data_IF_394002164582
#
_entry.id   IF_394002164582
#
_cell.length_a   1.000
_cell.length_b   1.000
_cell.length_c   1.000
_cell.angle_alpha   90.00
_cell.angle_beta   90.00
_cell.angle_gamma   90.00
#
_symmetry.space_group_name_H-M   'P 1'
#
loop_
_entity.id
_entity.type
_entity.pdbx_description
1 polymer ?
#
# COMPACT_ATOMS: atom_id res chain seq x y z
N UNK A 1 11.59 -34.58 27.22
CA UNK A 1 10.09 -33.64 26.49
C UNK A 1 9.92 -33.45 25.01
N UNK A 2 9.08 -33.79 24.35
CA UNK A 2 8.47 -33.42 22.88
C UNK A 2 7.51 -32.36 22.65
N UNK A 3 8.04 -31.34 22.20
CA UNK A 3 7.10 -30.49 21.15
C UNK A 3 7.83 -29.62 20.48
N UNK A 4 8.66 -30.04 19.40
CA UNK A 4 7.77 -29.88 18.20
C UNK A 4 8.05 -27.85 17.84
N UNK A 5 8.86 -28.20 16.74
CA UNK A 5 9.21 -26.33 16.01
C UNK A 5 7.74 -26.19 15.70
N UNK A 6 7.69 -24.75 15.61
CA UNK A 6 7.09 -23.91 14.83
C UNK A 6 7.93 -23.89 13.23
N UNK A 7 7.54 -24.26 12.64
CA UNK A 7 8.04 -24.63 11.21
C UNK A 7 7.43 -23.41 10.59
N UNK A 8 7.91 -22.04 10.37
CA UNK A 8 8.06 -21.27 9.54
C UNK A 8 7.92 -21.68 7.83
N UNK A 9 6.72 -22.59 7.43
CA UNK A 9 6.64 -23.51 6.51
C UNK A 9 7.10 -22.30 5.15
N UNK A 10 7.95 -22.35 4.90
CA UNK A 10 8.70 -21.85 3.51
C UNK A 10 7.90 -22.53 2.78
N UNK A 11 6.70 -22.51 2.11
CA UNK A 11 6.18 -23.75 0.91
C UNK A 11 6.61 -22.90 -0.45
N UNK A 12 7.78 -23.07 -0.82
CA UNK A 12 8.30 -22.45 -2.06
C UNK A 12 7.07 -23.05 -3.47
N UNK A 13 6.23 -22.11 -3.00
CA UNK A 13 5.10 -22.10 -4.73
C UNK A 13 5.46 -21.04 -5.67
N UNK A 14 6.43 -21.37 -6.39
CA UNK A 14 6.77 -21.11 -7.63
C UNK A 14 7.58 -19.40 -7.44
N UNK A 15 8.35 -19.10 -7.43
CA UNK A 15 9.68 -17.59 -7.97
C UNK A 15 9.60 -16.49 -7.74
N UNK A 16 8.09 -16.16 -7.44
CA UNK A 16 7.79 -15.18 -6.53
C UNK A 16 7.07 -15.19 -5.26
N UNK A 17 8.56 -14.30 -4.32
CA UNK A 17 8.59 -14.31 -2.91
C UNK A 17 7.21 -13.12 -2.48
N UNK A 18 6.09 -13.74 -2.25
CA UNK A 18 4.85 -13.22 -1.94
C UNK A 18 5.10 -13.57 0.05
N UNK A 19 5.62 -12.68 0.37
CA UNK A 19 5.70 -12.56 1.94
C UNK A 19 4.07 -12.50 2.36
N UNK A 20 3.91 -13.55 3.41
CA UNK A 20 2.72 -13.43 4.07
C UNK A 20 2.92 -12.38 4.71
N UNK A 21 2.31 -11.17 4.54
CA UNK A 21 1.72 -10.01 5.34
C UNK A 21 1.19 -10.35 6.61
N UNK A 22 1.42 -10.20 7.70
CA UNK A 22 0.10 -10.68 9.03
C UNK A 22 -1.12 -9.58 8.72
N UNK A 23 -1.55 -10.90 8.86
CA UNK A 23 -3.14 -10.67 8.67
C UNK A 23 -4.25 -9.53 9.88
N UNK A 24 -3.29 -8.83 10.55
CA UNK A 24 -4.04 -8.06 11.48
C UNK A 24 -3.12 -6.73 11.28
N UNK A 25 -3.83 -5.46 11.31
CA UNK A 25 -3.31 -3.93 11.04
C UNK A 25 -2.56 -4.06 12.26
N UNK A 26 -1.39 -4.21 12.27
CA UNK A 26 -0.11 -3.88 13.96
C UNK A 26 -0.24 -2.28 13.76
N UNK A 27 -1.71 -1.83 14.87
CA UNK A 27 -0.99 -1.15 15.49
C UNK A 27 -0.15 -0.54 16.10
N UNK A 28 0.33 0.37 16.36
CA UNK A 28 2.10 0.73 16.83
C UNK A 28 1.75 0.61 18.78
N UNK A 29 0.62 0.51 19.02
CA UNK A 29 0.06 0.40 20.22
C UNK A 29 1.21 -1.23 21.30
N UNK A 30 0.90 -1.95 20.20
CA UNK A 30 1.56 -3.06 20.36
C UNK A 30 3.23 -2.84 20.36
N UNK A 31 4.28 -3.42 21.65
CA UNK A 31 5.86 -2.77 21.60
C UNK A 31 6.03 -4.02 20.42
N UNK A 32 6.74 -3.38 18.91
CA UNK A 32 7.55 -4.40 17.91
C UNK A 32 9.06 -3.61 18.55
N UNK A 33 9.50 -3.56 19.42
CA UNK A 33 10.53 -3.31 19.63
C UNK A 33 11.85 -3.89 18.70
N UNK A 34 11.42 -4.82 17.81
CA UNK A 34 12.26 -5.49 16.79
C UNK A 34 12.21 -4.91 15.48
N UNK A 35 13.52 -5.37 14.81
CA UNK A 35 14.15 -4.68 13.25
C UNK A 35 12.92 -5.61 12.23
N UNK A 36 12.13 -4.59 11.66
CA UNK A 36 11.11 -5.60 10.62
C UNK A 36 11.92 -6.23 9.35
N UNK A 37 13.26 -5.93 9.62
CA UNK A 37 14.14 -6.99 8.74
C UNK A 37 14.48 -8.38 8.98
N UNK A 38 15.86 -7.65 10.10
CA UNK A 38 16.29 -9.44 10.63
C UNK A 38 15.47 -9.66 12.05
N UNK A 39 15.00 -9.06 12.78
CA UNK A 39 13.94 -9.02 13.94
C UNK A 39 14.81 -9.11 15.47
N UNK A 40 16.00 -8.22 15.19
CA UNK A 40 16.36 -8.35 16.11
C UNK A 40 16.01 -6.95 17.44
N UNK A 41 16.16 -6.64 18.60
CA UNK A 41 15.52 -6.06 19.39
C UNK A 41 15.92 -4.55 19.42
N UNK A 42 14.93 -3.51 19.30
CA UNK A 42 15.65 -2.08 19.04
C UNK A 42 15.78 -1.70 20.25
N UNK A 43 16.79 -0.82 20.29
CA UNK A 43 16.99 0.39 21.76
C UNK A 43 15.90 1.60 21.63
N UNK A 44 15.50 1.81 20.28
CA UNK A 44 14.36 2.77 20.34
C UNK A 44 13.22 2.80 20.00
N UNK A 45 11.91 2.65 20.62
CA UNK A 45 10.83 2.27 20.32
C UNK A 45 10.18 3.01 19.05
N UNK A 46 10.86 4.44 18.30
CA UNK A 46 10.68 4.80 17.16
C UNK A 46 11.47 4.50 15.79
N UNK A 47 12.31 3.75 16.39
CA UNK A 47 12.83 3.08 15.18
C UNK A 47 12.60 2.04 14.70
N UNK A 48 12.30 1.82 13.28
CA UNK A 48 11.35 0.39 12.65
C UNK A 48 12.42 -0.57 12.22
N UNK A 49 13.76 -0.25 11.97
CA UNK A 49 15.04 -0.34 11.71
C UNK A 49 16.58 -0.54 12.39
N UNK A 50 17.05 -1.41 13.03
CA UNK A 50 18.49 -1.66 13.50
C UNK A 50 19.73 -0.75 12.78
N UNK A 51 19.56 -0.55 11.87
CA UNK A 51 20.51 -0.14 10.96
C UNK A 51 19.90 0.40 9.45
N UNK A 52 20.76 1.39 8.86
CA UNK A 52 20.63 2.02 7.68
C UNK A 52 20.56 0.95 6.38
N UNK A 53 21.41 -0.32 6.24
CA UNK A 53 21.28 -1.11 5.26
C UNK A 53 20.21 -1.95 5.35
N UNK A 54 19.65 -2.43 6.80
CA UNK A 54 18.00 -2.94 6.31
C UNK A 54 17.22 -2.55 6.06
N UNK A 55 17.19 -0.87 6.48
CA UNK A 55 16.01 0.05 6.12
C UNK A 55 16.42 0.21 4.63
N UNK A 56 17.54 0.13 3.88
CA UNK A 56 17.40 0.67 2.70
C UNK A 56 17.37 -0.91 1.86
N UNK A 57 17.64 -1.91 2.17
CA UNK A 57 17.74 -3.81 1.55
C UNK A 57 15.58 -4.09 1.99
N UNK A 58 15.42 -3.30 3.13
CA UNK A 58 13.70 -3.32 2.87
C UNK A 58 13.15 -2.51 1.77
N UNK A 59 13.60 -1.37 2.17
CA UNK A 59 13.31 -0.45 0.82
C UNK A 59 13.07 -0.51 -0.24
N UNK A 60 14.60 -1.30 -0.84
CA UNK A 60 15.00 -2.03 -2.31
C UNK A 60 13.83 -3.31 -2.04
N UNK A 61 13.28 -3.58 -1.63
CA UNK A 61 12.48 -5.12 -1.64
C UNK A 61 10.86 -4.27 -2.06
N UNK A 62 10.56 -3.10 -1.12
CA UNK A 62 9.07 -2.24 -1.50
C UNK A 62 8.89 -1.38 -2.30
N UNK A 63 10.25 -1.10 -2.80
CA UNK A 63 10.30 -0.03 -4.25
C UNK A 63 11.56 -0.56 -5.24
N UNK A 64 11.72 -2.19 -5.01
CA UNK A 64 11.29 -2.74 -6.26
C UNK A 64 10.78 -2.50 -7.50
N UNK A 65 10.71 -1.99 -8.55
CA UNK A 65 9.87 -1.52 -9.32
C UNK A 65 8.83 -2.87 -10.28
N UNK A 66 8.05 -3.28 -9.18
CA UNK A 66 6.57 -3.76 -9.90
C UNK A 66 6.23 -2.45 -10.05
N UNK A 67 6.17 -2.37 -11.45
CA UNK A 67 5.87 -1.14 -12.27
C UNK A 67 4.09 -1.16 -11.85
N UNK A 68 3.77 0.19 -10.37
CA UNK A 68 2.75 0.09 -9.87
C UNK A 68 1.89 0.73 -10.68
N UNK A 69 1.90 1.06 -12.04
CA UNK A 69 0.55 1.30 -12.90
C UNK A 69 0.75 -0.05 -13.65
N UNK A 70 1.35 -0.82 -13.64
CA UNK A 70 0.74 -2.20 -14.54
C UNK A 70 0.14 -3.19 -13.43
N UNK A 71 0.39 -2.94 -12.43
CA UNK A 71 -0.49 -3.28 -11.19
C UNK A 71 -1.70 -2.47 -10.94
N UNK A 72 -1.83 -1.15 -10.69
CA UNK A 72 -2.76 -0.76 -10.94
C UNK A 72 -4.09 -0.95 -12.15
N UNK A 73 -3.21 -0.90 -13.62
CA UNK A 73 -3.74 -1.20 -14.65
C UNK A 73 -4.72 -2.61 -14.40
N UNK A 74 -3.93 -3.74 -13.48
CA UNK A 74 -4.54 -5.11 -13.10
C UNK A 74 -5.80 -4.73 -12.26
N UNK A 75 -5.25 -3.80 -11.37
CA UNK A 75 -6.54 -3.37 -10.11
C UNK A 75 -7.90 -2.89 -10.85
N UNK A 76 -7.69 -2.39 -11.91
CA UNK A 76 -8.56 -1.29 -12.31
C UNK A 76 -9.58 -2.62 -13.34
N UNK A 77 -8.97 -3.61 -14.09
CA UNK A 77 -9.28 -4.86 -14.90
C UNK A 77 -10.06 -5.80 -13.66
N UNK A 78 -9.14 -5.88 -12.45
CA UNK A 78 -10.17 -7.09 -11.44
C UNK A 78 -11.58 -6.09 -11.22
N UNK A 79 -11.52 -4.99 -10.53
CA UNK A 79 -12.25 -3.90 -10.44
C UNK A 79 -13.79 -3.63 -11.06
N UNK A 80 -13.52 -4.65 -12.11
CA UNK A 80 -14.32 -3.48 -13.39
C UNK A 80 -14.25 -1.89 -13.32
N UNK A 81 -12.96 -1.73 -13.43
CA UNK A 81 -13.39 0.32 -13.48
C UNK A 81 -13.89 0.56 -12.49
N UNK A 82 -14.70 0.49 -11.78
CA UNK A 82 -15.74 0.66 -10.64
C UNK A 82 -15.10 0.72 -9.03
N UNK A 83 -15.38 1.65 -8.49
CA UNK A 83 -15.15 2.16 -6.77
C UNK A 83 -15.67 0.89 -5.98
N UNK A 84 -14.75 -0.05 -5.01
CA UNK A 84 -14.89 -0.72 -4.47
C UNK A 84 -15.59 -0.75 -3.42
N UNK A 85 -15.72 1.03 -3.05
CA UNK A 85 -16.66 1.47 -1.29
C UNK A 85 -18.08 1.70 -1.74
N UNK A 86 -17.88 2.61 -3.03
CA UNK A 86 -19.40 3.25 -3.29
C UNK A 86 -19.99 2.41 -4.11
N UNK A 87 -19.83 1.77 -5.37
CA UNK A 87 -20.12 1.32 -7.01
C UNK A 87 -20.00 2.71 -8.18
N UNK A 88 -19.48 3.62 -7.62
CA UNK A 88 -19.02 4.58 -8.50
C UNK A 88 -18.38 3.97 -9.77
N UNK A 89 -18.57 4.53 -11.13
CA UNK A 89 -17.69 3.50 -12.53
C UNK A 89 -16.25 5.11 -12.53
N UNK A 90 -15.59 4.30 -13.08
CA UNK A 90 -14.64 5.19 -14.06
C UNK A 90 -15.01 6.37 -14.91
N UNK A 91 -16.05 6.50 -15.44
CA UNK A 91 -16.60 7.56 -16.19
C UNK A 91 -17.31 8.44 -15.49
N UNK A 92 -18.06 7.71 -14.37
CA UNK A 92 -19.10 8.81 -13.43
C UNK A 92 -17.63 9.41 -12.61
N UNK A 93 -16.99 8.84 -12.67
CA UNK A 93 -15.33 9.26 -11.82
C UNK A 93 -14.67 10.70 -12.34
N UNK A 94 -14.35 10.35 -13.65
CA UNK A 94 -13.81 11.11 -14.78
C UNK A 94 -14.29 12.71 -14.69
N UNK A 95 -15.96 12.40 -14.81
CA UNK A 95 -17.11 13.46 -15.13
C UNK A 95 -17.11 14.35 -14.34
N UNK A 96 -16.87 13.97 -12.50
CA UNK A 96 -17.17 14.29 -11.35
C UNK A 96 -15.64 15.19 -10.74
N UNK A 97 -14.28 14.79 -10.99
CA UNK A 97 -13.19 14.76 -10.42
C UNK A 97 -12.32 14.96 -11.72
N UNK A 98 -12.22 14.70 -13.13
CA UNK A 98 -11.26 14.73 -14.02
C UNK A 98 -10.43 14.31 -13.58
N UNK A 99 -10.37 12.65 -13.57
CA UNK A 99 -9.12 11.90 -13.41
C UNK A 99 -10.08 10.47 -13.11
N UNK A 100 -9.19 9.77 -13.50
CA UNK A 100 -9.05 8.45 -13.43
C UNK A 100 -9.70 7.36 -11.85
N UNK A 101 -10.34 6.81 -11.42
CA UNK A 101 -10.39 5.83 -10.35
C UNK A 101 -9.16 6.08 -9.54
N UNK A 102 -9.05 5.66 -8.18
CA UNK A 102 -7.15 5.57 -7.75
C UNK A 102 -7.07 4.22 -7.29
N UNK A 103 -5.93 3.75 -7.09
CA UNK A 103 -5.54 2.77 -6.48
C UNK A 103 -5.06 2.97 -5.03
N UNK A 104 -5.54 2.15 -4.23
CA UNK A 104 -5.33 2.52 -2.62
C UNK A 104 -4.74 1.43 -1.99
N UNK A 105 -3.70 1.54 -1.41
CA UNK A 105 -2.77 0.24 -0.85
C UNK A 105 -3.89 0.16 0.29
N UNK A 106 -3.92 -1.24 0.33
CA UNK A 106 -4.86 -1.75 1.58
C UNK A 106 -4.26 -1.99 2.70
N UNK A 107 -2.72 -2.53 3.05
CA UNK A 107 -1.81 -2.22 3.76
C UNK A 107 -1.18 -1.12 3.27
N UNK A 108 -0.71 -0.17 4.18
CA UNK A 108 -0.25 1.00 3.62
C UNK A 108 1.58 0.83 3.50
N UNK A 109 2.24 1.64 2.33
CA UNK A 109 3.63 0.97 2.21
C UNK A 109 4.49 1.03 3.41
N UNK A 110 4.18 2.07 3.91
CA UNK A 110 5.56 2.51 5.66
C UNK A 110 5.01 1.01 6.28
N UNK A 111 3.86 0.15 6.13
CA UNK A 111 3.66 -0.69 6.56
C UNK A 111 4.14 -2.24 6.42
N UNK A 112 5.03 -1.96 4.97
CA UNK A 112 5.42 -3.27 4.47
C UNK A 112 4.51 -3.65 3.28
N UNK A 113 3.24 -2.79 3.00
CA UNK A 113 2.34 -2.72 1.73
C UNK A 113 3.19 -3.19 0.60
N UNK A 114 2.88 -4.06 -0.36
CA UNK A 114 2.96 -4.62 -1.83
C UNK A 114 2.50 -3.70 -2.15
N UNK A 115 3.20 -3.63 -3.94
CA UNK A 115 2.83 -2.62 -5.42
C UNK A 115 1.67 -3.99 -6.24
N UNK A 116 1.55 -5.15 -5.45
CA UNK A 116 0.77 -6.22 -5.83
C UNK A 116 -0.82 -5.77 -5.77
N UNK A 117 -1.29 -5.88 -7.16
CA UNK A 117 -2.74 -5.99 -7.49
C UNK A 117 -3.39 -6.54 -6.05
N UNK A 118 -3.01 -7.52 -5.17
CA UNK A 118 -3.86 -7.90 -3.87
C UNK A 118 -3.66 -7.34 -2.83
N UNK A 119 -2.58 -6.22 -2.63
CA UNK A 119 -2.99 -5.08 -1.52
C UNK A 119 -3.02 -3.83 -2.16
N UNK A 120 -3.77 -3.76 -3.67
CA UNK A 120 -4.55 -2.50 -4.19
C UNK A 120 -5.91 -2.56 -4.29
N UNK A 121 -6.56 -1.64 -3.91
CA UNK A 121 -8.51 -1.39 -3.99
C UNK A 121 -8.38 -0.72 -4.97
N UNK A 122 -9.59 -0.26 -6.15
CA UNK A 122 -9.77 1.25 -6.46
C UNK A 122 -10.93 1.42 -5.99
N UNK A 123 -11.07 2.77 -5.79
CA UNK A 123 -11.88 3.64 -4.92
C UNK A 123 -11.50 5.18 -6.23
N UNK A 124 -12.69 5.78 -5.52
CA UNK A 124 -13.32 6.91 -6.03
C UNK A 124 -12.60 8.33 -4.75
N UNK A 125 -12.15 9.63 -5.65
CA UNK A 125 -11.42 10.38 -4.86
C UNK A 125 -11.79 10.32 -3.57
N UNK A 126 -13.82 10.30 -3.18
CA UNK A 126 -14.06 11.04 -1.78
C UNK A 126 -13.73 9.07 -0.86
N UNK A 127 -14.15 7.78 -1.20
CA UNK A 127 -13.83 6.52 -0.99
C UNK A 127 -12.19 6.99 -0.27
N UNK A 128 -11.22 7.10 -1.30
CA UNK A 128 -10.25 7.20 -1.51
C UNK A 128 -9.77 8.20 0.02
N UNK A 129 -10.27 9.49 -0.05
CA UNK A 129 -9.74 10.12 0.92
C UNK A 129 -10.24 9.35 2.54
N UNK A 130 -11.42 8.99 2.24
CA UNK A 130 -11.78 8.91 3.91
C UNK A 130 -11.21 6.99 4.29
N UNK A 131 -10.80 6.40 3.34
CA UNK A 131 -9.78 5.19 3.61
C UNK A 131 -8.67 6.17 4.45
N UNK A 132 -7.79 6.77 3.69
CA UNK A 132 -6.56 7.07 4.38
C UNK A 132 -6.79 8.09 5.75
N UNK A 133 -8.07 8.99 5.78
CA UNK A 133 -8.51 9.30 7.32
C UNK A 133 -8.45 8.41 8.82
N UNK A 134 -9.28 7.71 7.80
CA UNK A 134 -8.97 5.67 8.61
C UNK A 134 -7.90 5.57 9.32
N UNK A 135 -7.01 5.24 7.98
CA UNK A 135 -5.90 4.62 8.46
C UNK A 135 -5.32 5.61 9.49
N UNK A 136 -5.28 7.18 9.58
CA UNK A 136 -4.87 8.00 10.75
C UNK A 136 -3.86 8.45 9.74
N UNK A 137 -3.52 8.28 8.09
CA UNK A 137 -2.60 9.14 7.56
C UNK A 137 -2.94 10.64 6.99
N UNK A 138 -2.17 11.65 6.66
CA UNK A 138 -2.32 13.00 6.50
C UNK A 138 -1.96 12.91 4.97
N UNK A 139 -3.12 13.23 4.32
CA UNK A 139 -3.22 12.98 3.07
C UNK A 139 -2.89 14.45 2.39
N UNK A 140 -1.57 14.97 2.06
CA UNK A 140 -1.51 16.55 1.44
C UNK A 140 -1.65 16.74 -0.17
N UNK A 141 -2.95 16.77 -0.54
CA UNK A 141 -3.20 16.61 -1.91
C UNK A 141 -2.65 17.97 -2.79
N UNK A 142 -2.07 17.75 -3.48
CA UNK A 142 -1.82 19.08 -4.07
C UNK A 142 -3.51 19.83 -5.45
N UNK A 143 -3.83 20.34 -5.33
CA UNK A 143 -4.64 20.73 -5.61
C UNK A 143 -4.16 21.29 -7.67
N UNK A 144 -4.87 20.38 -8.34
CA UNK A 144 -4.17 20.54 -10.02
C UNK A 144 -5.07 21.63 -10.53
N UNK A 145 -5.90 22.35 -9.62
CA UNK A 145 -6.84 23.63 -10.74
C UNK A 145 -5.89 24.98 -10.32
N UNK A 146 -5.45 25.06 -11.51
CA UNK A 146 -5.47 26.90 -12.06
C UNK A 146 -4.52 26.09 -13.45
N UNK A 147 -5.04 26.01 -14.85
CA UNK A 147 -5.05 26.06 -16.07
C UNK A 147 -6.42 26.68 -16.68
N UNK A 148 -6.96 27.51 -16.38
CA UNK A 148 -7.93 28.16 -17.37
C UNK A 148 -7.11 29.24 -18.05
N UNK A 149 -7.83 29.47 -19.53
CA UNK A 149 -7.32 30.32 -19.94
C UNK A 149 -6.52 31.32 -20.65
N UNK A 150 -6.41 31.10 -21.61
CA UNK A 150 -5.58 32.45 -22.94
C UNK A 150 -5.10 31.85 -23.92
N UNK A 151 -5.99 31.89 -24.88
CA UNK A 151 -5.87 32.07 -26.54
C UNK A 151 -6.60 31.87 -27.34
N UNK A 152 -7.87 32.90 -27.57
CA UNK A 152 -8.49 33.63 -28.38
C UNK A 152 -8.20 34.91 -28.79
N UNK A 153 -7.12 35.00 -29.36
CA UNK A 153 -7.67 36.20 -30.32
C UNK A 153 -6.06 36.18 -31.40
#
# INVERSE_FOLDING_TARGET
>A
MKRKGGSSFIEKRGNNITYPLPKERMRDEDTFLNCRWCGVELNDKRKRFCCQEHRDEWLDVIYWPEDFQRQRKKALERDKKTCQDCGMTNLEHIKKFNQSLHAHHIVPRIDGGSNYVDNLVILCQECHIKRHKAMGEEVKWKDKKAVNAHASN
#
